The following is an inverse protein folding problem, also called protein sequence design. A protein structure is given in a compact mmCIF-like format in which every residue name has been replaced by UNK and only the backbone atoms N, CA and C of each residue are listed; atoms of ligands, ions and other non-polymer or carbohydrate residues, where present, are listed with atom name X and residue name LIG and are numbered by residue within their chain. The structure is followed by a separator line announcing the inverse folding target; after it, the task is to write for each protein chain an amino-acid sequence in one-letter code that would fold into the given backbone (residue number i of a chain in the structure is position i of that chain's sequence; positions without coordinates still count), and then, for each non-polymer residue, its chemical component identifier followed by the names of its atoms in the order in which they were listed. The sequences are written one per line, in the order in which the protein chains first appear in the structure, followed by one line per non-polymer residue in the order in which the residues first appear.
data_IF_806099430762
#
_entry.id   IF_806099430762
#
_cell.length_a   1.000
_cell.length_b   1.000
_cell.length_c   1.000
_cell.angle_alpha   90.00
_cell.angle_beta   90.00
_cell.angle_gamma   90.00
#
_symmetry.space_group_name_H-M   'P 1'
#
loop_
_entity.id
_entity.type
_entity.pdbx_description
1 polymer ?
#
# COMPACT_ATOMS: atom_id res chain seq x y z
N UNK A 1 4.94 26.48 -2.40
CA UNK A 1 5.00 25.12 -2.61
C UNK A 1 3.64 25.52 -1.94
N UNK A 2 2.36 24.77 -2.66
CA UNK A 2 0.74 24.42 -2.29
C UNK A 2 0.68 23.07 -1.34
N UNK A 3 -0.39 22.46 -0.96
CA UNK A 3 -0.58 21.88 0.62
C UNK A 3 -0.45 20.59 -0.86
N UNK A 4 -0.92 20.44 -2.14
CA UNK A 4 -0.93 19.05 -2.65
C UNK A 4 1.16 19.03 -3.33
N UNK A 5 1.78 20.10 -3.72
CA UNK A 5 2.82 20.23 -4.21
C UNK A 5 3.89 19.28 -3.16
N UNK A 6 3.53 19.76 -1.56
CA UNK A 6 4.09 18.80 -0.31
C UNK A 6 3.91 17.82 -0.99
N UNK A 7 2.99 17.15 -0.44
CA UNK A 7 2.42 15.34 -0.50
C UNK A 7 3.32 14.90 -1.92
N UNK A 8 3.16 15.95 -3.32
CA UNK A 8 3.54 15.37 -4.21
C UNK A 8 5.47 14.88 -4.40
N UNK A 9 6.02 16.15 -3.52
CA UNK A 9 7.64 16.49 -3.62
C UNK A 9 8.24 15.19 -2.20
N UNK A 10 7.21 14.90 -1.29
CA UNK A 10 7.24 13.94 -0.24
C UNK A 10 7.51 12.66 -1.20
N UNK A 11 6.30 12.78 -1.72
CA UNK A 11 5.93 11.08 -2.14
C UNK A 11 7.10 10.73 -3.34
N UNK A 12 7.80 12.04 -3.87
CA UNK A 12 8.86 11.73 -4.83
C UNK A 12 9.92 11.22 -4.28
N UNK A 13 10.09 11.88 -3.24
CA UNK A 13 11.29 11.46 -2.21
C UNK A 13 11.58 9.94 -2.17
N UNK A 14 9.88 9.65 -1.07
CA UNK A 14 10.15 8.98 -0.63
C UNK A 14 10.27 7.51 -1.38
N UNK A 15 9.74 7.71 -2.62
CA UNK A 15 9.81 6.21 -3.85
C UNK A 15 11.26 6.40 -4.51
N UNK A 16 12.06 7.35 -4.32
CA UNK A 16 13.51 6.96 -5.31
C UNK A 16 14.45 7.53 -4.37
N UNK A 17 14.41 6.91 -3.09
CA UNK A 17 15.61 7.18 -1.67
C UNK A 17 16.44 6.26 -2.40
N UNK A 18 17.77 6.68 -2.38
CA UNK A 18 18.66 5.18 -2.48
C UNK A 18 19.88 4.90 -1.25
N UNK A 19 19.81 5.87 -0.54
CA UNK A 19 20.68 6.28 0.90
C UNK A 19 19.40 6.40 2.33
N UNK A 20 19.72 6.16 3.16
CA UNK A 20 19.22 6.51 4.86
C UNK A 20 19.76 7.94 5.03
N UNK A 21 20.21 8.14 4.36
CA UNK A 21 20.53 9.83 4.35
C UNK A 21 19.98 10.41 3.96
N UNK A 22 19.37 10.02 2.80
CA UNK A 22 18.17 10.93 2.23
C UNK A 22 17.12 11.15 3.37
N UNK A 23 16.53 10.41 4.28
CA UNK A 23 15.94 10.99 5.52
C UNK A 23 15.69 12.27 5.62
N UNK A 24 16.93 12.97 5.40
CA UNK A 24 16.91 14.84 6.05
C UNK A 24 15.76 15.17 4.52
N UNK A 25 15.57 14.91 3.63
CA UNK A 25 14.58 15.32 2.38
C UNK A 25 13.18 15.11 2.78
N UNK A 26 12.67 13.64 3.47
CA UNK A 26 11.49 14.06 4.11
C UNK A 26 11.16 14.73 5.31
N UNK A 27 12.48 14.72 6.40
CA UNK A 27 12.50 15.58 7.41
C UNK A 27 11.62 17.22 7.00
N UNK A 28 12.42 17.52 5.52
CA UNK A 28 12.26 18.88 5.25
C UNK A 28 11.02 19.21 4.83
N UNK A 29 10.07 17.70 4.37
CA UNK A 29 8.95 18.43 3.78
C UNK A 29 7.80 17.43 5.22
N UNK A 30 8.33 17.53 6.13
CA UNK A 30 7.14 17.31 7.62
C UNK A 30 7.35 17.74 8.59
N UNK A 31 6.32 17.61 9.31
CA UNK A 31 6.49 18.33 10.84
C UNK A 31 6.19 17.35 11.87
N UNK A 32 5.92 17.87 13.15
CA UNK A 32 5.18 17.48 14.51
C UNK A 32 5.44 15.84 14.52
N UNK A 33 4.84 15.08 14.52
CA UNK A 33 4.57 13.40 14.98
C UNK A 33 5.41 12.59 13.78
N UNK A 34 4.97 12.94 12.71
CA UNK A 34 5.40 12.04 11.26
C UNK A 34 7.37 13.09 11.18
N UNK A 35 7.36 13.59 11.59
CA UNK A 35 8.87 14.36 11.60
C UNK A 35 9.77 13.89 12.00
N UNK A 36 8.98 13.70 13.73
CA UNK A 36 9.86 12.53 14.43
C UNK A 36 9.86 11.34 14.52
N UNK A 37 8.81 10.88 13.51
CA UNK A 37 8.78 9.31 13.86
C UNK A 37 9.82 8.97 12.41
N UNK A 38 10.26 10.02 11.31
CA UNK A 38 11.22 9.41 10.42
C UNK A 38 12.63 10.02 10.87
N UNK A 39 12.74 10.47 12.13
CA UNK A 39 14.04 11.26 12.30
C UNK A 39 14.76 10.28 13.52
N UNK A 40 13.67 9.56 14.12
CA UNK A 40 13.84 8.71 15.44
C UNK A 40 13.57 6.98 14.72
N UNK A 41 13.78 7.11 13.52
CA UNK A 41 13.09 5.27 13.25
C UNK A 41 14.89 4.74 12.90
N UNK A 42 15.38 3.62 13.25
CA UNK A 42 16.90 3.53 12.82
C UNK A 42 16.85 3.41 11.51
N UNK A 43 17.93 3.07 10.99
CA UNK A 43 18.64 3.38 9.65
C UNK A 43 17.78 1.85 8.89
N UNK A 44 17.98 0.86 9.52
CA UNK A 44 17.36 -0.63 9.12
C UNK A 44 15.81 -0.19 8.59
N UNK A 45 15.19 -0.05 9.85
CA UNK A 45 13.67 0.52 9.39
C UNK A 45 13.36 1.37 8.30
N UNK A 46 14.28 2.19 7.88
CA UNK A 46 14.72 3.57 7.00
C UNK A 46 14.73 3.01 5.60
N UNK A 47 16.06 1.39 5.50
CA UNK A 47 15.81 1.22 4.41
C UNK A 47 15.06 0.02 3.79
N UNK A 48 14.11 -0.86 5.00
CA UNK A 48 13.16 -1.70 4.60
C UNK A 48 11.96 -0.86 3.96
N UNK A 49 11.68 0.51 4.34
CA UNK A 49 10.50 1.12 4.09
C UNK A 49 10.79 1.56 2.55
N UNK A 50 12.13 2.46 2.73
CA UNK A 50 12.26 3.35 1.77
C UNK A 50 12.99 3.41 0.34
N UNK A 51 14.09 2.18 0.50
CA UNK A 51 15.09 1.98 0.10
C UNK A 51 14.67 0.32 -0.78
N UNK A 52 14.57 -0.55 -0.16
CA UNK A 52 15.05 -1.92 -0.04
C UNK A 52 13.41 -2.96 -0.98
N UNK A 53 12.32 -1.59 -0.76
CA UNK A 53 11.75 -2.25 -2.15
C UNK A 53 11.57 -1.53 -3.05
N UNK A 54 11.10 -1.99 -4.59
CA UNK A 54 11.04 -1.12 -5.37
C UNK A 54 9.44 -1.07 -5.86
N UNK A 55 9.20 0.25 -6.46
CA UNK A 55 8.10 0.30 -6.98
C UNK A 55 8.04 0.87 -8.36
N UNK A 56 7.13 0.55 -9.11
CA UNK A 56 7.13 1.14 -10.39
C UNK A 56 5.51 2.58 -10.17
N UNK A 57 5.61 3.61 -9.99
CA UNK A 57 4.54 4.48 -10.10
C UNK A 57 3.67 4.01 -11.27
N UNK A 58 2.23 4.17 -11.08
CA UNK A 58 1.61 4.21 -12.39
C UNK A 58 0.49 5.51 -12.38
N UNK A 59 0.12 5.66 -11.44
CA UNK A 59 -0.49 7.18 -11.05
C UNK A 59 -0.74 7.75 -9.96
N UNK A 60 -0.45 8.82 -9.61
CA UNK A 60 -0.87 10.12 -8.84
C UNK A 60 -2.10 10.98 -9.03
N UNK A 61 -3.20 10.82 -7.90
CA UNK A 61 -4.11 11.75 -8.34
C UNK A 61 -4.49 12.16 -6.77
N UNK A 62 -4.87 13.39 -6.63
CA UNK A 62 -5.51 14.30 -5.73
C UNK A 62 -6.75 13.88 -5.53
N UNK A 63 -7.05 13.23 -4.30
CA UNK A 63 -9.01 12.70 -4.63
C UNK A 63 -9.99 13.68 -4.36
N UNK A 64 -9.29 14.31 -2.74
CA UNK A 64 -10.14 15.32 -1.91
C UNK A 64 -9.46 15.70 -1.48
N UNK A 65 -9.45 17.39 -1.70
CA UNK A 65 -8.66 18.82 -0.66
C UNK A 65 -9.98 18.83 0.58
N UNK A 66 -10.01 19.47 2.12
CA UNK A 66 -10.64 19.88 2.59
C UNK A 66 -9.63 20.53 3.35
N UNK A 67 -10.17 22.02 3.23
CA UNK A 67 -8.95 23.00 4.10
C UNK A 67 -10.11 23.14 5.76
N UNK A 68 -9.70 22.82 6.53
CA UNK A 68 -10.11 23.33 7.42
C UNK A 68 -9.79 24.45 8.59
N UNK A 69 -8.48 25.06 8.25
CA UNK A 69 -8.56 26.50 8.61
C UNK A 69 -7.33 27.23 7.20
N UNK A 70 -7.41 28.53 7.49
CA UNK A 70 -6.50 29.07 6.61
C UNK A 70 -4.79 28.21 6.81
N UNK A 71 -4.48 28.05 7.45
CA UNK A 71 -2.97 26.96 8.04
C UNK A 71 -3.20 25.57 7.93
N UNK A 72 -4.33 24.95 7.50
CA UNK A 72 -4.15 23.13 7.93
C UNK A 72 -5.44 22.78 6.48
N UNK A 73 -5.09 21.50 6.02
CA UNK A 73 -5.72 21.50 4.89
C UNK A 73 -5.21 19.74 5.05
N UNK A 74 -6.52 18.97 4.96
CA UNK A 74 -6.74 17.64 4.68
C UNK A 74 -6.63 17.10 2.81
N UNK A 75 -5.85 16.65 2.91
CA UNK A 75 -5.83 16.04 1.45
C UNK A 75 -5.61 14.41 1.30
N UNK A 76 -6.86 14.12 0.31
CA UNK A 76 -6.68 12.83 -0.09
C UNK A 76 -6.40 12.39 -0.79
N UNK A 77 -5.50 11.55 -1.25
CA UNK A 77 -4.94 11.17 -2.58
C UNK A 77 -5.18 9.86 -2.95
N UNK A 78 -4.90 9.36 -4.72
CA UNK A 78 -4.78 7.83 -4.78
C UNK A 78 -3.30 7.52 -4.91
N UNK A 79 -2.72 7.03 -4.63
CA UNK A 79 -1.73 6.06 -5.43
C UNK A 79 -1.49 4.88 -6.11
N UNK A 80 -1.49 4.57 -7.24
CA UNK A 80 -1.15 3.18 -7.87
C UNK A 80 0.15 3.23 -8.63
N UNK A 81 0.05 1.95 -8.28
CA UNK A 81 1.87 1.41 -8.17
C UNK A 81 1.79 -0.22 -8.08
N UNK A 82 3.17 -0.53 -8.74
CA UNK A 82 3.48 -1.91 -9.31
C UNK A 82 4.22 -2.22 -7.70
N UNK A 83 4.20 -3.43 -7.48
CA UNK A 83 4.78 -3.80 -6.13
C UNK A 83 6.08 -4.48 -6.97
N UNK A 84 7.12 -4.18 -7.40
CA UNK A 84 8.54 -5.26 -7.71
C UNK A 84 9.30 -6.09 -6.99
N UNK A 85 9.12 -6.19 -5.93
CA UNK A 85 9.33 -6.73 -4.80
C UNK A 85 10.71 -6.14 -4.24
N UNK A 86 11.81 -6.56 -4.03
CA UNK A 86 12.88 -6.16 -3.13
C UNK A 86 14.17 -6.22 -4.34
N UNK A 87 14.93 -5.40 -3.77
CA UNK A 87 16.33 -5.60 -4.87
C UNK A 87 16.77 -6.83 -4.95
N UNK A 88 16.26 -8.01 -3.54
CA UNK A 88 17.24 -9.30 -3.73
C UNK A 88 16.26 -10.05 -4.35
N UNK A 89 15.02 -10.34 -4.32
CA UNK A 89 14.13 -10.92 -5.00
C UNK A 89 12.77 -10.00 -5.84
N UNK A 90 13.60 -9.51 -7.48
CA UNK A 90 12.86 -8.64 -8.21
C UNK A 90 11.97 -9.63 -8.67
N UNK A 91 10.65 -8.84 -8.94
CA UNK A 91 9.28 -8.93 -10.00
C UNK A 91 9.34 -8.09 -11.25
N UNK A 92 9.15 -9.18 -12.14
CA UNK A 92 8.54 -8.33 -13.51
C UNK A 92 7.75 -7.65 -13.27
N UNK A 93 7.15 -6.12 -14.11
CA UNK A 93 6.27 -5.82 -13.96
C UNK A 93 4.94 -5.77 -13.82
N UNK A 94 5.07 -7.07 -14.82
CA UNK A 94 3.66 -8.03 -15.96
C UNK A 94 3.30 -9.09 -14.87
N UNK A 95 3.92 -9.36 -13.95
CA UNK A 95 3.72 -10.38 -12.88
C UNK A 95 3.54 -9.68 -11.55
N UNK A 96 4.38 -8.78 -11.10
CA UNK A 96 3.57 -7.69 -10.21
C UNK A 96 2.76 -7.33 -9.89
N UNK A 97 2.05 -7.74 -8.37
CA UNK A 97 0.91 -6.87 -7.74
C UNK A 97 0.95 -5.20 -8.21
N UNK A 98 -0.69 -4.82 -8.53
CA UNK A 98 -1.10 -3.76 -8.62
C UNK A 98 -1.53 -3.28 -7.41
N UNK A 99 -1.22 -2.03 -6.52
CA UNK A 99 -1.19 -1.86 -5.37
C UNK A 99 -1.69 -0.11 -5.55
N UNK A 100 -3.30 -0.49 -5.18
CA UNK A 100 -3.74 1.26 -4.78
C UNK A 100 -4.11 1.81 -3.61
N UNK A 101 -3.56 2.52 -3.07
CA UNK A 101 -3.87 3.55 -1.82
C UNK A 101 -4.27 4.53 -2.36
N UNK A 102 -5.40 5.04 -0.92
CA UNK A 102 -5.89 6.19 -1.08
C UNK A 102 -5.64 6.43 0.60
N UNK A 103 -5.06 7.68 0.47
CA UNK A 103 -3.94 7.82 1.90
C UNK A 103 -4.71 9.70 2.30
N UNK A 104 -5.49 9.85 3.54
CA UNK A 104 -5.57 11.02 3.93
C UNK A 104 -4.37 11.52 4.87
N UNK A 105 -3.52 12.56 4.32
CA UNK A 105 -2.51 13.13 5.46
C UNK A 105 -3.06 14.35 5.42
N UNK A 106 -2.24 15.18 6.87
CA UNK A 106 -2.47 16.11 7.68
C UNK A 106 -1.32 17.69 6.85
N UNK A 107 -1.80 18.50 6.37
CA UNK A 107 -0.97 19.10 5.88
C UNK A 107 -1.28 20.64 6.65
N UNK A 108 0.05 21.41 7.23
CA UNK A 108 0.06 21.97 7.98
C UNK A 108 1.24 23.40 7.29
N UNK A 109 0.65 24.82 7.83
CA UNK A 109 1.41 26.08 7.37
C UNK A 109 2.06 26.68 8.82
N UNK A 110 2.84 26.38 8.65
CA UNK A 110 4.18 26.57 9.69
C UNK A 110 5.29 27.73 9.06
N UNK A 111 5.61 28.50 9.80
CA UNK A 111 6.59 29.55 8.92
C UNK A 111 5.87 30.37 7.92
N UNK A 112 4.91 30.09 7.41
CA UNK A 112 4.59 30.78 5.86
C UNK A 112 5.06 29.36 4.80
N UNK A 113 5.59 28.19 5.45
CA UNK A 113 5.64 26.99 4.39
C UNK A 113 4.53 25.80 4.78
N UNK A 114 4.29 24.79 3.63
CA UNK A 114 3.43 23.88 4.02
C UNK A 114 3.95 22.81 4.48
N UNK A 115 4.00 21.66 5.43
CA UNK A 115 4.74 20.63 5.73
C UNK A 115 3.21 19.72 5.99
N UNK A 116 3.38 18.39 5.89
CA UNK A 116 3.30 17.46 6.22
C UNK A 116 2.90 17.38 8.08
N UNK A 117 2.00 16.90 8.55
CA UNK A 117 2.39 16.88 9.88
C UNK A 117 2.04 15.43 10.52
N UNK A 118 0.97 14.74 9.59
CA UNK A 118 0.51 13.39 10.00
C UNK A 118 -0.32 12.44 8.62
N UNK A 119 -0.09 10.98 8.87
CA UNK A 119 -1.09 10.35 8.06
C UNK A 119 -2.37 10.28 8.81
N UNK A 120 -3.47 10.49 8.17
CA UNK A 120 -4.84 10.35 9.13
C UNK A 120 -5.81 9.39 9.20
N UNK A 121 -5.45 8.57 7.83
CA UNK A 121 -6.00 7.03 6.91
C UNK A 121 -5.15 6.47 5.40
N UNK A 122 -5.50 5.54 5.38
CA UNK A 122 -4.93 4.92 4.54
C UNK A 122 -5.90 3.75 4.26
N UNK A 123 -6.50 3.32 2.99
CA UNK A 123 -7.17 2.08 2.42
C UNK A 123 -6.31 1.20 1.78
N UNK A 124 -6.09 0.19 1.57
CA UNK A 124 -4.89 -0.33 0.83
C UNK A 124 -5.79 -1.39 -0.09
N UNK A 125 -5.72 -1.33 -1.47
CA UNK A 125 -6.31 -2.26 -2.48
C UNK A 125 -5.62 -2.76 -3.06
N UNK A 126 -5.17 -4.50 -2.88
CA UNK A 126 -4.17 -5.33 -3.94
C UNK A 126 -4.63 -5.95 -5.22
N UNK A 127 -4.60 -5.84 -5.98
CA UNK A 127 -4.77 -6.60 -7.19
C UNK A 127 -3.52 -7.66 -7.76
N UNK A 128 -3.33 -8.79 -8.03
CA UNK A 128 -2.45 -9.76 -8.32
C UNK A 128 -3.31 -10.17 -9.60
N UNK A 129 -1.64 -9.81 -10.90
CA UNK A 129 -2.10 -10.58 -12.24
C UNK A 129 -2.67 -11.92 -12.61
N UNK A 130 -3.51 -12.00 -12.57
CA UNK A 130 -4.07 -13.57 -13.03
C UNK A 130 -3.04 -14.17 -14.11
N UNK A 131 -2.70 -15.21 -13.71
CA UNK A 131 -1.87 -15.89 -14.63
C UNK A 131 -2.88 -16.05 -15.82
N UNK A 132 -2.81 -16.64 -17.13
CA UNK A 132 -3.75 -17.32 -18.02
C UNK A 132 -3.82 -18.51 -17.89
N UNK A 133 -3.15 -19.47 -17.50
CA UNK A 133 -3.08 -20.36 -16.65
C UNK A 133 -3.93 -20.47 -15.60
N UNK A 134 -4.74 -19.72 -14.68
CA UNK A 134 -5.44 -19.58 -13.65
C UNK A 134 -6.93 -19.67 -14.21
N UNK A 135 -7.18 -19.61 -15.42
CA UNK A 135 -8.79 -19.22 -15.75
C UNK A 135 -9.01 -21.06 -15.45
N UNK A 136 -9.88 -21.04 -14.29
CA UNK A 136 -10.68 -22.18 -13.87
C UNK A 136 -11.95 -21.62 -14.61
N UNK A 137 -12.23 -22.24 -16.00
CA UNK A 137 -13.22 -22.48 -16.91
C UNK A 137 -14.33 -23.47 -15.64
N UNK A 138 -15.11 -23.06 -15.03
CA UNK A 138 -15.64 -23.20 -13.61
C UNK A 138 -16.87 -24.27 -14.63
N UNK A 139 -16.85 -25.18 -15.66
CA UNK A 139 -17.92 -25.81 -16.17
C UNK A 139 -19.08 -26.20 -15.21
N UNK A 140 -20.49 -24.87 -15.98
CA UNK A 140 -21.74 -25.38 -15.45
C UNK A 140 -21.89 -26.89 -15.28
N UNK A 141 -22.16 -27.63 -13.97
CA UNK A 141 -22.92 -28.40 -13.87
C UNK A 141 -22.78 -29.82 -13.91
N UNK A 142 -21.49 -31.10 -12.49
CA UNK A 142 -22.08 -32.03 -12.40
C UNK A 142 -22.31 -32.03 -10.53
N UNK A 143 -22.67 -31.89 -9.95
CA UNK A 143 -23.40 -31.94 -8.50
C UNK A 143 -23.30 -33.91 -8.87
N UNK A 144 -22.02 -34.55 -8.47
CA UNK A 144 -22.21 -36.22 -8.53
C UNK A 144 -22.53 -36.51 -6.89
N UNK A 145 -23.84 -36.36 -6.59
CA UNK A 145 -23.86 -36.52 -5.34
C UNK A 145 -23.19 -37.61 -4.57
N UNK A 146 -22.96 -38.18 -3.89
CA UNK A 146 -22.17 -39.38 -2.92
C UNK A 146 -22.90 -40.44 -2.28
N UNK A 147 -22.63 -41.19 -3.07
CA UNK A 147 -23.34 -42.68 -3.40
C UNK A 147 -23.44 -43.23 -1.68
N UNK A 148 -24.28 -42.82 -1.31
CA UNK A 148 -25.13 -42.72 0.26
C UNK A 148 -26.15 -44.03 -0.01
N UNK A 149 -24.95 -45.67 -0.01
CA UNK A 149 -25.94 -46.68 -0.14
C UNK A 149 -25.18 -48.15 0.18
N UNK A 150 -26.11 -48.48 1.18
CA UNK A 150 -25.48 -49.75 1.83
C UNK A 150 -24.11 -49.92 2.58
N UNK A 151 -24.52 -49.83 4.19
CA UNK A 151 -23.66 -50.42 4.87
C UNK A 151 -25.28 -51.34 5.69
N UNK A 152 -25.50 -52.19 5.21
CA UNK A 152 -26.24 -53.46 5.68
C UNK A 152 -25.85 -53.88 7.22
N UNK A 153 -26.15 -53.67 7.93
CA UNK A 153 -26.40 -54.69 9.22
C UNK A 153 -26.17 -56.23 9.06
N UNK A 154 -25.22 -56.80 9.51
CA UNK A 154 -26.30 -58.17 10.49
C UNK A 154 -24.84 -58.17 11.72
N UNK A 155 -25.02 -57.35 12.80
CA UNK A 155 -24.54 -58.28 13.93
C UNK A 155 -26.09 -58.54 14.76
N UNK A 156 -26.87 -59.50 14.73
CA UNK A 156 -26.79 -60.82 16.01
C UNK A 156 -27.19 -62.02 15.65
N UNK A 157 -26.21 -62.64 16.29
CA UNK A 157 -27.30 -64.18 16.92
C UNK A 157 -25.99 -64.36 18.13
N UNK A 158 -26.37 -64.65 19.46
CA UNK A 158 -25.90 -64.64 20.89
C UNK A 158 -26.50 -66.09 20.85
N UNK A 159 -25.76 -66.95 21.50
CA UNK A 159 -25.79 -67.89 22.62
C UNK A 159 -24.43 -68.65 23.15
#
# INVERSE_FOLDING_TARGET
MTPEQVVESYLNVAFNMKDAGEREKLTALTTGKLRQAIDSAQEDVIKAAYIDRRYAIKSYSVIERRDRTPRETEITFRLVYNDLGSATVPVATDAAATVTTDNTVNVIREQGSWYIRDVVGSKTAIDFPLSAEGRIEAKPGVISEPDLDRVQDEGAQGQ
#
